data_IF_723119853957
#
_entry.id   IF_723119853957
#
_cell.length_a   1.000
_cell.length_b   1.000
_cell.length_c   1.000
_cell.angle_alpha   90.00
_cell.angle_beta   90.00
_cell.angle_gamma   90.00
#
_symmetry.space_group_name_H-M   'P 1'
#
loop_
_entity.id
_entity.type
_entity.pdbx_description
1 polymer ?
#
# COMPACT_ATOMS: atom_id res chain seq x y z
N UNK A 1 4.45 -1.47 -12.51
CA UNK A 1 4.09 -0.43 -12.08
C UNK A 1 3.92 -1.38 -10.28
N UNK A 2 3.14 -0.72 -9.32
CA UNK A 2 2.37 -1.61 -8.56
C UNK A 2 1.38 -1.07 -7.86
N UNK A 3 0.58 -1.97 -7.09
CA UNK A 3 -0.64 -1.79 -6.28
C UNK A 3 -0.31 -1.02 -5.42
N UNK A 4 -1.51 -0.53 -4.95
CA UNK A 4 -1.32 0.98 -3.94
C UNK A 4 -2.33 1.24 -3.29
N UNK A 5 -2.34 0.78 -1.45
CA UNK A 5 -3.11 0.88 -0.65
C UNK A 5 -3.00 2.21 -0.61
N UNK A 6 -4.39 3.39 -0.10
CA UNK A 6 -4.96 4.27 0.19
C UNK A 6 -5.81 4.11 1.23
N UNK A 7 -6.58 5.69 1.05
CA UNK A 7 -7.14 6.13 2.67
C UNK A 7 -8.18 4.85 3.46
N UNK A 8 -8.78 4.37 2.72
CA UNK A 8 -9.81 3.17 3.36
C UNK A 8 -9.22 2.15 4.37
N UNK A 9 -7.72 2.18 4.23
CA UNK A 9 -7.09 0.95 5.15
C UNK A 9 -5.95 1.44 6.61
N UNK A 10 -6.44 3.27 6.59
CA UNK A 10 -5.76 3.71 7.92
C UNK A 10 -7.05 3.27 8.90
N UNK A 11 -6.10 3.01 9.79
CA UNK A 11 -6.84 2.55 11.19
C UNK A 11 -7.44 1.01 11.23
N UNK A 12 -7.85 0.53 9.89
CA UNK A 12 -8.25 -0.54 9.38
C UNK A 12 -7.78 -1.98 9.44
N UNK A 13 -6.73 -2.27 8.91
CA UNK A 13 -5.49 -2.85 8.51
C UNK A 13 -5.98 -4.72 8.41
N UNK A 14 -6.81 -5.10 7.87
CA UNK A 14 -7.99 -6.34 7.82
C UNK A 14 -6.99 -7.38 7.71
N UNK A 15 -5.68 -7.23 6.56
CA UNK A 15 -4.78 -7.99 6.34
C UNK A 15 -5.12 -9.10 5.22
N UNK A 16 -6.60 -9.38 5.02
CA UNK A 16 -6.94 -10.66 4.00
C UNK A 16 -6.17 -10.47 2.81
N UNK A 17 -5.64 -9.07 2.19
CA UNK A 17 -4.72 -8.83 0.84
C UNK A 17 -3.48 -9.54 1.08
N UNK A 18 -2.83 -9.72 2.42
CA UNK A 18 -1.94 -10.44 2.75
C UNK A 18 -1.52 -11.73 2.80
N UNK A 19 -2.37 -12.76 2.77
CA UNK A 19 -2.45 -13.93 2.66
C UNK A 19 -2.68 -14.30 0.53
N UNK A 20 -3.09 -13.50 0.03
CA UNK A 20 -3.15 -13.72 -1.29
C UNK A 20 -2.36 -13.32 -2.18
N UNK A 21 -1.11 -12.43 -1.32
CA UNK A 21 -0.02 -11.87 -2.79
C UNK A 21 1.31 -13.27 -2.59
N UNK A 22 1.18 -13.33 -4.05
CA UNK A 22 2.34 -14.29 -4.36
C UNK A 22 3.66 -14.11 -4.07
N UNK A 23 3.96 -12.79 -3.72
CA UNK A 23 5.84 -12.37 -3.47
C UNK A 23 5.92 -12.04 -2.02
N UNK A 24 4.84 -11.92 -1.44
CA UNK A 24 4.82 -11.35 -0.14
C UNK A 24 5.39 -10.18 0.32
N UNK A 25 4.92 -9.01 -0.63
CA UNK A 25 5.24 -7.63 -0.96
C UNK A 25 4.15 -6.98 0.14
N UNK A 26 3.63 -7.52 1.10
CA UNK A 26 2.66 -6.03 1.68
C UNK A 26 3.23 -6.46 3.30
N UNK A 27 3.54 -5.01 4.07
CA UNK A 27 4.32 -5.40 4.95
C UNK A 27 2.71 -4.03 5.86
N UNK A 28 3.47 -3.99 7.20
CA UNK A 28 3.05 -2.99 8.06
C UNK A 28 4.04 -1.79 8.19
N UNK A 29 3.00 -0.86 8.71
CA UNK A 29 4.01 0.51 8.73
C UNK A 29 4.56 0.46 9.23
N UNK A 30 5.19 -0.57 10.39
CA UNK A 30 5.82 -0.87 11.24
C UNK A 30 8.10 -1.65 10.54
N UNK A 31 6.74 -2.45 9.96
CA UNK A 31 7.90 -2.95 8.99
C UNK A 31 8.84 -2.36 7.51
N UNK A 32 8.36 -0.81 7.31
CA UNK A 32 8.60 0.46 6.45
C UNK A 32 9.69 0.96 7.32
N UNK A 33 10.07 1.96 6.32
CA UNK A 33 11.20 2.84 6.73
C UNK A 33 10.72 4.14 7.45
N UNK A 34 9.39 4.69 7.63
CA UNK A 34 8.32 5.42 8.18
C UNK A 34 8.35 5.46 9.45
N UNK A 35 8.56 6.35 10.09
CA UNK A 35 8.55 6.46 11.86
C UNK A 35 7.35 7.26 11.92
N UNK A 36 6.92 7.26 13.45
CA UNK A 36 6.11 8.57 13.97
C UNK A 36 6.51 9.83 13.82
N UNK A 37 5.52 10.98 13.18
CA UNK A 37 5.73 12.32 13.03
C UNK A 37 6.17 12.17 11.49
N UNK A 38 6.76 11.12 10.53
CA UNK A 38 7.02 11.40 8.95
C UNK A 38 5.36 11.66 8.79
N UNK A 39 5.11 12.40 7.25
CA UNK A 39 4.41 12.95 7.17
C UNK A 39 3.30 12.26 6.43
N UNK A 40 4.18 11.06 5.71
CA UNK A 40 4.06 9.57 4.89
C UNK A 40 3.27 8.81 5.99
N UNK A 41 3.51 8.87 7.49
CA UNK A 41 3.25 7.97 8.05
C UNK A 41 2.03 7.59 8.20
N UNK A 42 1.42 6.58 7.82
CA UNK A 42 -0.09 5.99 8.07
C UNK A 42 -0.26 4.89 8.92
N UNK A 43 -1.27 4.35 9.77
CA UNK A 43 -1.22 3.10 10.57
C UNK A 43 -1.93 2.07 9.41
N UNK A 44 -1.69 1.99 8.77
CA UNK A 44 -2.32 0.96 7.08
C UNK A 44 -0.94 -0.04 7.12
N UNK A 45 -1.37 -1.01 6.10
CA UNK A 45 -0.58 -1.76 5.45
C UNK A 45 0.27 -1.18 3.95
N UNK A 46 1.08 -1.42 3.55
CA UNK A 46 1.97 -0.52 2.41
C UNK A 46 2.45 -1.61 1.54
N UNK A 47 2.06 -1.55 0.12
CA UNK A 47 2.62 -2.38 -0.51
C UNK A 47 3.70 -2.00 -1.66
N UNK A 48 5.34 -2.95 -1.19
CA UNK A 48 6.47 -2.70 -2.23
C UNK A 48 6.17 -2.20 -3.35
N UNK A 49 6.88 -1.36 -3.87
CA UNK A 49 6.71 -1.33 -5.52
C UNK A 49 8.04 -1.76 -6.27
N UNK A 50 8.76 -2.05 -5.61
CA UNK A 50 9.52 -2.82 -6.53
C UNK A 50 9.59 -4.26 -6.14
N UNK A 51 9.10 -5.05 -5.63
CA UNK A 51 8.54 -6.37 -5.54
C UNK A 51 7.40 -6.96 -5.95
N UNK A 52 6.41 -5.38 -5.60
CA UNK A 52 4.96 -6.16 -6.59
C UNK A 52 5.12 -6.05 -8.00
N UNK A 53 4.72 -7.40 -8.67
CA UNK A 53 4.61 -8.11 -9.77
C UNK A 53 3.26 -7.74 -10.66
N UNK A 54 2.19 -6.51 -10.43
CA UNK A 54 1.16 -6.23 -11.14
C UNK A 54 -0.06 -7.54 -11.12
N UNK A 55 -0.03 -8.12 -10.36
CA UNK A 55 -0.46 -9.57 -10.16
C UNK A 55 -2.12 -9.47 -10.25
N UNK A 56 -2.73 -8.28 -9.62
CA UNK A 56 -4.09 -7.64 -9.11
C UNK A 56 -4.82 -9.01 -8.18
N UNK A 57 -3.70 -9.89 -7.17
CA UNK A 57 -4.84 -10.61 -6.28
C UNK A 57 -5.29 -9.84 -5.42
N UNK A 58 -4.65 -8.84 -4.43
CA UNK A 58 -5.11 -8.52 -3.22
C UNK A 58 -6.53 -7.33 -3.28
N UNK A 59 -6.77 -6.84 -4.72
CA UNK A 59 -7.54 -5.79 -5.28
C UNK A 59 -8.70 -6.40 -4.63
N UNK A 60 -9.28 -7.58 -5.19
CA UNK A 60 -10.73 -8.29 -4.89
C UNK A 60 -10.93 -8.22 -3.56
N UNK A 61 -10.07 -8.52 -2.47
CA UNK A 61 -9.93 -9.28 -1.33
C UNK A 61 -9.77 -7.92 -0.01
N UNK A 62 -9.64 -7.00 -0.70
CA UNK A 62 -9.53 -5.87 0.09
C UNK A 62 -11.22 -5.64 1.10
N UNK A 63 -11.50 -5.82 2.28
CA UNK A 63 -13.49 -5.73 2.24
C UNK A 63 -13.43 -4.08 2.63
N UNK A 64 -12.43 -2.91 1.91
CA UNK A 64 -12.80 -1.81 2.84
C UNK A 64 -12.09 -1.25 1.17
N UNK A 65 -11.92 -1.74 -0.24
CA UNK A 65 -11.91 -1.32 -1.21
C UNK A 65 -10.85 -0.02 -1.28
N UNK A 66 -9.31 -0.72 -0.32
CA UNK A 66 -8.80 0.36 -0.31
C UNK A 66 -7.52 0.00 -1.44
N UNK A 67 -7.38 -0.74 -2.32
CA UNK A 67 -6.31 -1.63 -3.15
C UNK A 67 -6.99 -0.71 -4.59
N UNK A 68 -5.77 -0.20 -5.19
CA UNK A 68 -6.05 0.43 -7.09
C UNK A 68 -4.62 -0.07 -7.35
N UNK A 69 -4.28 -0.09 -8.69
CA UNK A 69 -3.53 -0.43 -9.63
C UNK A 69 -2.73 1.58 -9.31
N UNK A 70 -1.28 1.46 -9.50
CA UNK A 70 -1.53 2.78 -8.95
C UNK A 70 -1.70 3.81 -10.60
N UNK A 71 -2.15 3.34 -11.64
CA UNK A 71 -2.99 4.81 -12.48
C UNK A 71 -4.25 4.67 -12.45
N UNK A 72 -4.91 3.90 -11.36
CA UNK A 72 -6.43 4.06 -11.30
C UNK A 72 -6.71 4.95 -9.46
N UNK A 73 -5.60 5.03 -8.98
CA UNK A 73 -5.70 5.84 -7.41
C UNK A 73 -6.28 6.83 -7.67
N UNK A 74 -7.35 6.94 -7.44
CA UNK A 74 -8.74 7.96 -7.31
C UNK A 74 -7.75 9.03 -6.75
N UNK A 75 -8.44 10.68 -7.66
CA UNK A 75 -7.75 11.87 -7.40
C UNK A 75 -7.39 12.10 -6.03
N UNK A 76 -8.36 11.76 -5.13
CA UNK A 76 -8.54 12.31 -3.74
C UNK A 76 -7.46 11.73 -2.90
N UNK A 77 -6.42 10.69 -3.22
CA UNK A 77 -5.54 9.61 -2.56
C UNK A 77 -4.15 9.68 -3.84
N UNK A 78 -4.06 10.29 -4.56
CA UNK A 78 -2.73 10.32 -5.20
C UNK A 78 -1.45 10.41 -4.50
N UNK A 79 -1.93 11.46 -3.35
CA UNK A 79 -0.48 11.04 -2.08
C UNK A 79 -0.06 10.04 -1.54
N UNK A 80 -1.04 9.09 -1.76
CA UNK A 80 -0.72 7.82 -1.02
C UNK A 80 0.16 6.59 -1.97
N UNK A 81 0.49 7.20 -3.22
CA UNK A 81 1.51 7.08 -4.39
C UNK A 81 2.75 7.51 -3.58
N UNK A 82 2.90 8.79 -3.63
CA UNK A 82 3.88 9.06 -2.95
C UNK A 82 4.67 8.51 -1.97
N UNK A 83 3.71 8.31 -0.86
CA UNK A 83 3.35 7.58 0.42
C UNK A 83 4.11 6.31 0.38
N UNK A 84 3.63 5.23 -0.62
CA UNK A 84 3.91 3.86 -0.24
C UNK A 84 5.48 3.74 -1.09
N UNK A 85 6.04 4.74 -2.44
CA UNK A 85 7.84 4.80 -2.39
C UNK A 85 7.84 5.63 -1.09
N UNK A 86 7.74 6.56 -0.71
CA UNK A 86 8.21 7.03 0.76
C UNK A 86 9.11 5.72 1.69
N UNK A 87 7.68 5.45 1.77
CA UNK A 87 7.95 4.11 3.25
C UNK A 87 9.02 3.07 3.05
N UNK A 88 9.31 2.96 1.33
CA UNK A 88 10.67 1.78 1.10
C UNK A 88 12.10 2.88 0.96
N UNK A 89 11.70 4.22 0.49
CA UNK A 89 13.25 4.65 0.21
C UNK A 89 13.17 4.72 -1.05
N UNK A 90 11.92 4.84 -2.06
CA UNK A 90 12.58 4.21 -3.50
C UNK A 90 12.12 5.26 -4.00
N UNK A 91 12.72 5.42 -5.43
CA UNK A 91 12.31 6.62 -6.30
C UNK A 91 10.54 5.67 -7.02
N UNK A 92 10.02 7.35 -7.58
CA UNK A 92 8.79 6.91 -8.08
C UNK A 92 9.19 6.62 -9.58
#
# INVERSE_FOLDING_TARGET
MAYIIAQPCVDVRDRACVDVCPVDCIYEVEDTQLSEGDEAYKAMLYIHPEECIDCGACEPECPVEAIFPEDEVPEQWEDYIGFTYKAFGVER
#
